data_IF_070042106069
#
_entry.id   IF_070042106069
#
_cell.length_a   1.000
_cell.length_b   1.000
_cell.length_c   1.000
_cell.angle_alpha   90.00
_cell.angle_beta   90.00
_cell.angle_gamma   90.00
#
_symmetry.space_group_name_H-M   'P 1'
#
loop_
_entity.id
_entity.type
_entity.pdbx_description
1 polymer ?
#
# COMPACT_ATOMS: atom_id res chain seq x y z
N UNK A 1 -5.55 28.65 0.70
CA UNK A 1 -5.34 27.39 -0.09
C UNK A 1 -4.39 26.30 0.17
N UNK A 2 -4.65 25.71 1.11
CA UNK A 2 -3.92 24.55 1.26
C UNK A 2 -2.67 23.76 0.90
N UNK A 3 -1.40 24.21 0.46
CA UNK A 3 -0.42 23.92 -0.10
C UNK A 3 0.29 22.59 1.48
N UNK A 4 -0.24 22.34 2.65
CA UNK A 4 -0.43 21.08 3.13
C UNK A 4 -0.78 20.17 2.48
N UNK A 5 -1.70 20.11 1.93
CA UNK A 5 -2.29 18.65 1.52
C UNK A 5 -1.38 17.73 0.56
N UNK A 6 -0.69 18.50 -0.57
CA UNK A 6 0.35 17.76 -1.38
C UNK A 6 1.50 17.16 -0.36
N UNK A 7 2.34 18.44 0.48
CA UNK A 7 3.70 17.50 1.41
C UNK A 7 3.06 16.50 2.01
N UNK A 8 1.74 16.22 2.52
CA UNK A 8 1.45 14.91 3.62
C UNK A 8 1.28 13.50 2.32
N UNK A 9 1.43 13.84 1.32
CA UNK A 9 1.16 12.41 0.38
C UNK A 9 2.77 12.27 -0.14
N UNK A 10 3.91 12.87 -0.02
CA UNK A 10 5.26 12.54 -0.14
C UNK A 10 5.53 11.06 0.59
N UNK A 11 5.27 11.20 2.01
CA UNK A 11 5.53 10.08 2.48
C UNK A 11 5.02 8.64 2.53
N UNK A 12 3.63 8.53 2.19
CA UNK A 12 2.86 7.72 1.32
C UNK A 12 3.66 7.11 0.26
N UNK A 13 3.97 7.92 -0.96
CA UNK A 13 4.70 7.68 -1.86
C UNK A 13 5.87 6.84 -1.82
N UNK A 14 6.60 7.06 -0.74
CA UNK A 14 7.79 6.55 -0.71
C UNK A 14 7.88 5.15 0.17
N UNK A 15 6.60 5.16 0.66
CA UNK A 15 6.61 3.99 1.39
C UNK A 15 6.04 2.72 0.57
N UNK A 16 5.25 3.28 -0.34
CA UNK A 16 4.92 2.07 -1.63
C UNK A 16 6.15 2.08 -2.06
N UNK A 17 7.14 2.86 -2.68
CA UNK A 17 8.39 2.54 -3.14
C UNK A 17 9.24 1.74 -2.75
N UNK A 18 9.45 1.92 -1.20
CA UNK A 18 10.17 1.17 -0.36
C UNK A 18 9.64 -0.16 -0.66
N UNK A 19 8.40 -0.43 0.01
CA UNK A 19 7.80 -1.72 -0.03
C UNK A 19 7.88 -2.72 -1.22
N UNK A 20 8.24 -2.14 -2.47
CA UNK A 20 8.22 -2.33 -3.80
C UNK A 20 9.93 -3.05 -3.94
N UNK A 21 10.79 -2.15 -3.27
CA UNK A 21 12.33 -2.07 -3.22
C UNK A 21 12.37 -3.42 -2.30
N UNK A 22 12.00 -3.39 -1.47
CA UNK A 22 11.88 -4.39 0.09
C UNK A 22 11.61 -5.86 -0.63
N UNK A 23 10.44 -5.85 -1.24
CA UNK A 23 10.19 -6.97 -2.32
C UNK A 23 10.70 -7.38 -3.00
N UNK A 24 11.81 -6.66 -3.71
CA UNK A 24 12.67 -7.08 -4.66
C UNK A 24 14.01 -7.73 -3.84
N UNK A 25 14.05 -7.13 -2.75
CA UNK A 25 15.58 -7.56 -1.89
C UNK A 25 15.34 -8.41 -1.39
N UNK A 26 14.02 -9.38 -0.58
CA UNK A 26 13.70 -10.29 0.10
C UNK A 26 13.43 -11.40 -0.60
N UNK A 27 13.94 -11.20 -2.12
CA UNK A 27 13.92 -12.45 -2.78
C UNK A 27 15.65 -13.08 -2.95
N UNK A 28 16.61 -12.11 -3.27
CA UNK A 28 17.61 -12.55 -3.16
C UNK A 28 18.78 -12.28 -2.08
N UNK A 29 18.21 -11.37 -0.74
CA UNK A 29 18.61 -11.77 1.15
C UNK A 29 17.81 -11.77 1.79
N UNK A 30 17.88 -12.89 2.50
CA UNK A 30 17.08 -13.27 3.61
C UNK A 30 16.74 -12.11 4.60
N UNK A 31 18.30 -11.34 5.15
CA UNK A 31 18.52 -10.42 5.49
C UNK A 31 17.13 -8.98 5.33
N UNK A 32 17.17 -8.80 4.33
CA UNK A 32 16.05 -8.17 3.88
C UNK A 32 14.63 -8.02 4.17
N UNK A 33 14.40 -9.18 4.52
CA UNK A 33 13.17 -9.43 5.10
C UNK A 33 12.55 -8.42 6.53
N UNK A 34 13.69 -8.70 7.32
CA UNK A 34 13.34 -7.76 7.83
C UNK A 34 13.04 -6.12 8.07
N UNK A 35 13.58 -5.80 6.79
CA UNK A 35 13.03 -4.53 6.60
C UNK A 35 11.26 -4.50 6.53
N UNK A 36 10.55 -5.35 6.19
CA UNK A 36 9.61 -5.56 6.26
C UNK A 36 8.83 -5.51 7.84
N UNK A 37 9.19 -5.83 9.00
CA UNK A 37 9.09 -5.67 10.37
C UNK A 37 9.29 -3.77 10.40
N UNK A 38 10.26 -3.39 9.67
CA UNK A 38 10.59 -1.93 10.12
C UNK A 38 9.34 -0.85 9.15
N UNK A 39 9.12 -1.27 8.40
CA UNK A 39 7.90 -1.11 7.37
C UNK A 39 7.19 -0.97 8.04
N UNK A 40 6.57 -2.43 8.67
CA UNK A 40 4.97 -2.12 8.92
C UNK A 40 5.08 -1.12 10.58
N UNK A 41 6.31 -1.11 11.40
CA UNK A 41 6.04 -0.75 12.66
C UNK A 41 5.80 1.12 12.50
N UNK A 42 6.99 1.56 11.12
CA UNK A 42 6.73 2.49 10.79
C UNK A 42 5.89 3.27 10.13
N UNK A 43 4.88 2.04 9.24
CA UNK A 43 3.65 2.28 8.68
C UNK A 43 2.12 2.45 9.68
N UNK A 44 2.62 1.65 10.89
CA UNK A 44 1.29 1.39 11.76
C UNK A 44 1.57 2.52 12.86
N UNK A 45 2.83 2.88 13.41
CA UNK A 45 3.27 4.67 13.95
C UNK A 45 2.20 5.53 12.80
N UNK A 46 2.77 5.69 11.73
CA UNK A 46 2.06 7.03 10.99
C UNK A 46 0.35 6.34 10.93
N UNK A 47 -0.16 5.61 10.66
CA UNK A 47 -1.48 5.35 10.99
C UNK A 47 -2.35 5.84 12.10
N UNK A 48 -1.66 5.72 13.41
CA UNK A 48 -2.06 6.27 14.51
C UNK A 48 -2.02 7.90 14.56
N UNK A 49 -0.87 7.87 14.46
CA UNK A 49 -0.93 9.68 14.10
C UNK A 49 -1.73 10.51 13.08
N UNK A 50 -1.84 9.69 12.05
CA UNK A 50 -2.76 10.50 10.98
C UNK A 50 -4.40 10.95 11.28
N UNK A 51 -4.71 12.07 11.17
CA UNK A 51 -5.83 12.72 11.18
C UNK A 51 -6.97 12.36 10.32
N UNK A 52 -6.24 12.17 8.93
CA UNK A 52 -6.79 12.35 7.60
C UNK A 52 -7.40 11.08 6.96
N UNK A 53 -8.54 11.24 6.41
CA UNK A 53 -9.45 10.21 6.45
C UNK A 53 -8.81 9.25 5.40
N UNK A 54 -8.09 9.98 4.40
CA UNK A 54 -7.80 9.61 2.71
C UNK A 54 -5.90 8.76 3.03
N UNK A 55 -5.20 9.77 4.35
CA UNK A 55 -4.00 9.15 4.07
C UNK A 55 -4.61 7.87 5.19
N UNK A 56 -5.07 7.62 6.44
CA UNK A 56 -5.35 7.14 6.96
C UNK A 56 -5.76 5.68 6.53
N UNK A 57 -6.90 5.73 5.15
CA UNK A 57 -7.29 4.44 4.66
C UNK A 57 -5.70 4.09 3.95
N UNK A 58 -5.16 4.63 3.27
CA UNK A 58 -3.93 4.43 2.44
C UNK A 58 -2.66 3.58 3.29
N UNK A 59 -2.54 4.29 4.08
CA UNK A 59 -1.64 3.17 5.42
C UNK A 59 -2.30 2.14 5.59
N UNK A 60 -3.64 1.90 5.57
CA UNK A 60 -4.40 0.77 6.38
C UNK A 60 -4.38 -0.36 5.12
N UNK A 61 -4.51 0.06 4.00
CA UNK A 61 -4.38 -0.45 2.74
C UNK A 61 -2.86 -1.35 2.63
N UNK A 62 -1.90 -0.36 2.90
CA UNK A 62 -0.01 -1.07 2.84
C UNK A 62 -0.21 -1.82 4.00
N UNK A 63 -0.62 -1.47 5.38
CA UNK A 63 -0.65 -2.27 6.37
C UNK A 63 -0.96 -4.26 6.31
N UNK A 64 -2.54 -3.93 5.68
CA UNK A 64 -3.08 -5.24 4.47
C UNK A 64 -2.72 -5.73 3.91
N UNK A 65 -1.69 -5.28 2.88
CA UNK A 65 -0.87 -5.55 2.08
C UNK A 65 0.42 -6.29 2.54
N UNK A 66 0.97 -5.61 2.92
CA UNK A 66 2.37 -6.10 4.19
C UNK A 66 1.93 -7.58 4.63
N UNK A 67 0.92 -7.81 5.48
CA UNK A 67 0.20 -8.51 6.64
C UNK A 67 -0.15 -9.64 5.86
N UNK A 68 -1.20 -9.31 4.33
CA UNK A 68 -1.48 -10.78 3.54
C UNK A 68 0.10 -11.13 3.23
N UNK A 69 0.88 -9.87 2.59
CA UNK A 69 2.35 -10.97 2.17
C UNK A 69 3.08 -11.83 2.83
N UNK A 70 3.25 -11.06 4.55
CA UNK A 70 4.00 -11.78 4.95
C UNK A 70 3.36 -13.55 5.97
N UNK A 71 1.68 -13.68 5.74
CA UNK A 71 0.79 -14.15 6.52
C UNK A 71 0.83 -15.57 4.92
N UNK A 72 0.86 -15.23 4.26
CA UNK A 72 1.22 -16.31 2.42
C UNK A 72 2.13 -17.02 2.51
N UNK A 73 3.88 -16.00 2.91
CA UNK A 73 4.83 -16.61 3.46
C UNK A 73 5.03 -17.32 4.27
N UNK A 74 4.48 -16.67 5.38
CA UNK A 74 4.76 -17.88 6.46
C UNK A 74 3.77 -19.09 6.50
N UNK A 75 2.81 -18.90 5.82
CA UNK A 75 1.90 -20.24 5.41
C UNK A 75 2.74 -21.46 4.42
N UNK A 76 3.25 -20.69 3.25
CA UNK A 76 3.93 -21.50 2.46
C UNK A 76 5.11 -22.13 3.34
N UNK A 77 5.65 -21.36 4.07
CA UNK A 77 6.70 -22.16 5.00
C UNK A 77 6.28 -23.58 5.78
N UNK A 78 4.93 -22.94 6.77
CA UNK A 78 4.77 -24.44 7.06
C UNK A 78 4.48 -25.17 6.59
N UNK A 79 3.73 -25.07 5.50
CA UNK A 79 3.38 -25.89 4.33
C UNK A 79 4.40 -26.90 3.65
N UNK A 80 5.79 -26.51 3.89
CA UNK A 80 6.66 -26.78 3.12
C UNK A 80 7.73 -27.54 4.17
N UNK A 81 7.73 -26.80 5.53
CA UNK A 81 8.57 -27.83 7.05
C UNK A 81 7.22 -28.88 6.78
N UNK A 82 5.72 -29.05 6.95
CA UNK A 82 5.08 -30.01 7.27
C UNK A 82 5.66 -31.20 5.91
N UNK A 83 5.61 -30.51 4.88
CA UNK A 83 6.06 -31.64 3.57
C UNK A 83 7.25 -32.08 3.97
N UNK A 84 8.11 -31.55 4.77
CA UNK A 84 10.01 -32.14 5.12
C UNK A 84 10.01 -33.50 5.70
N UNK A 85 9.12 -33.27 6.90
CA UNK A 85 8.42 -34.13 7.32
C UNK A 85 8.48 -35.74 7.18
N UNK A 86 7.53 -35.75 6.09
CA UNK A 86 7.28 -36.75 5.12
C UNK A 86 8.12 -37.01 3.59
N UNK A 87 9.62 -36.28 3.86
CA UNK A 87 10.61 -36.85 2.99
C UNK A 87 11.44 -37.54 3.36
N UNK A 88 11.54 -38.14 4.45
CA UNK A 88 12.14 -39.38 5.20
C UNK A 88 11.58 -40.67 4.24
N UNK A 89 10.44 -41.19 3.87
CA UNK A 89 10.03 -42.30 4.07
C UNK A 89 10.02 -42.43 2.02
N UNK A 90 10.57 -43.10 1.38
CA UNK A 90 10.58 -43.61 0.23
C UNK A 90 9.45 -44.33 -0.57
N UNK A 91 8.92 -44.07 -1.69
CA UNK A 91 7.80 -44.60 -2.60
C UNK A 91 7.76 -46.03 -2.19
N UNK A 92 8.52 -46.62 -2.12
CA UNK A 92 8.46 -48.57 -1.76
C UNK A 92 8.47 -49.04 -0.55
N UNK A 93 8.04 -47.88 0.95
CA UNK A 93 7.61 -48.76 1.91
C UNK A 93 6.05 -48.80 1.80
N UNK A 94 5.73 -49.92 2.97
CA UNK A 94 4.21 -50.38 3.45
C UNK A 94 3.46 -49.15 3.40
N UNK A 95 4.18 -48.29 3.83
CA UNK A 95 3.14 -46.33 4.05
C UNK A 95 4.07 -45.59 3.20
N UNK A 96 4.58 -45.68 2.31
CA UNK A 96 5.20 -45.28 2.01
C UNK A 96 4.37 -44.03 0.66
N UNK A 97 3.39 -44.58 0.26
CA UNK A 97 2.49 -44.43 -0.55
C UNK A 97 1.86 -43.46 -0.13
N UNK A 98 1.20 -43.29 1.29
CA UNK A 98 0.47 -42.38 1.57
C UNK A 98 1.19 -40.68 2.27
N UNK A 99 2.59 -41.25 2.54
CA UNK A 99 3.64 -39.98 3.22
C UNK A 99 3.89 -39.68 1.76
N UNK A 100 4.10 -39.85 0.65
CA UNK A 100 4.18 -39.25 -0.56
C UNK A 100 2.88 -38.32 -0.97
N UNK A 101 1.86 -39.17 -0.61
CA UNK A 101 0.96 -38.16 -0.98
C UNK A 101 0.45 -36.75 0.25
N UNK A 102 1.02 -36.72 1.28
CA UNK A 102 1.28 -35.92 2.03
C UNK A 102 2.31 -34.73 1.49
N UNK A 103 3.69 -35.37 1.32
CA UNK A 103 4.62 -34.56 0.76
C UNK A 103 4.24 -33.95 -0.76
N UNK A 104 3.37 -34.52 -1.42
CA UNK A 104 2.93 -33.97 -2.80
C UNK A 104 1.77 -33.14 -2.77
N UNK A 105 0.86 -32.66 -1.47
CA UNK A 105 -0.25 -32.58 -1.24
C UNK A 105 -0.09 -31.42 -0.60
N UNK A 106 1.03 -31.36 0.74
CA UNK A 106 1.52 -30.04 0.85
C UNK A 106 2.91 -29.29 0.51
N UNK A 107 3.77 -29.88 -0.65
CA UNK A 107 4.56 -29.18 -1.51
C UNK A 107 3.86 -28.77 -2.25
N UNK A 108 2.70 -29.02 -2.90
CA UNK A 108 1.52 -28.43 -4.04
C UNK A 108 1.00 -27.33 -3.30
N UNK A 109 0.33 -27.71 -1.85
CA UNK A 109 0.05 -26.24 -1.12
C UNK A 109 0.80 -25.48 -1.13
N UNK A 110 2.50 -25.06 -0.18
CA UNK A 110 3.16 -24.63 -0.21
C UNK A 110 4.10 -23.42 -1.44
N UNK A 111 3.64 -24.42 -2.56
CA UNK A 111 3.93 -23.31 -4.31
C UNK A 111 2.86 -22.85 -3.86
N UNK A 112 1.43 -22.72 -4.24
CA UNK A 112 0.42 -22.21 -5.05
C UNK A 112 0.19 -21.27 -3.39
N UNK A 113 0.71 -21.21 -2.44
CA UNK A 113 0.41 -20.20 -1.33
C UNK A 113 1.50 -19.63 -1.81
N UNK A 114 2.97 -20.03 -2.31
CA UNK A 114 3.87 -18.89 -2.24
C UNK A 114 3.26 -18.15 -3.80
N UNK A 115 2.96 -19.13 -4.79
CA UNK A 115 2.26 -18.00 -6.01
C UNK A 115 1.13 -16.82 -5.59
N UNK A 116 0.62 -17.33 -4.91
CA UNK A 116 -0.67 -16.27 -4.59
C UNK A 116 0.22 -15.50 -3.68
N UNK A 117 0.93 -15.62 -2.47
CA UNK A 117 1.72 -14.58 -1.95
C UNK A 117 2.22 -13.94 -2.17
N UNK A 118 2.77 -13.64 -3.48
CA UNK A 118 3.53 -12.97 -4.10
C UNK A 118 3.16 -12.27 -5.43
N UNK A 119 2.39 -13.14 -6.23
CA UNK A 119 1.39 -12.25 -7.47
C UNK A 119 0.16 -11.41 -6.52
N UNK A 120 -0.49 -11.78 -6.02
CA UNK A 120 -1.93 -11.12 -5.14
C UNK A 120 -1.53 -9.63 -4.42
N UNK A 121 -0.20 -9.28 -3.45
CA UNK A 121 -0.14 -8.17 -3.32
C UNK A 121 0.91 -7.54 -3.87
N UNK A 122 1.23 -7.66 -4.73
CA UNK A 122 2.02 -7.23 -6.02
C UNK A 122 0.76 -6.44 -6.48
N UNK A 123 0.03 -6.77 -7.33
CA UNK A 123 -1.31 -6.76 -8.26
C UNK A 123 -1.63 -5.09 -6.87
N UNK A 124 -2.02 -5.60 -5.69
CA UNK A 124 -3.05 -4.76 -5.15
C UNK A 124 -1.68 -3.40 -4.40
N UNK A 125 -0.79 -3.90 -4.35
CA UNK A 125 0.32 -2.86 -4.06
C UNK A 125 0.52 -1.51 -5.26
N UNK A 126 0.48 -1.92 -6.32
CA UNK A 126 0.19 -1.39 -7.79
C UNK A 126 -0.90 -0.45 -8.28
N UNK A 127 -2.18 -0.98 -7.75
CA UNK A 127 -2.96 -0.98 -8.19
C UNK A 127 -3.63 0.82 -7.18
N UNK A 128 -2.94 0.05 -6.01
CA UNK A 128 -3.07 1.61 -4.53
C UNK A 128 -2.13 2.14 -5.27
N UNK A 129 -0.44 2.25 -5.65
CA UNK A 129 0.29 3.14 -6.38
C UNK A 129 -0.11 4.09 -7.25
N UNK A 130 -1.07 3.44 -8.30
CA UNK A 130 -1.45 4.01 -9.18
C UNK A 130 -2.80 5.20 -8.83
N UNK A 131 -3.72 4.75 -7.87
CA UNK A 131 -4.57 5.34 -7.89
C UNK A 131 -3.99 6.72 -7.11
N UNK A 132 -2.65 6.19 -6.02
CA UNK A 132 -2.44 7.56 -5.12
C UNK A 132 -1.76 8.06 -6.35
N UNK A 133 -1.04 7.96 -7.42
CA UNK A 133 -0.22 9.05 -8.23
C UNK A 133 -2.16 10.14 -9.31
N UNK A 134 -2.97 9.35 -9.22
CA UNK A 134 -3.86 9.99 -9.94
C UNK A 134 -4.56 11.10 -9.00
N UNK A 135 -4.57 10.78 -7.79
CA UNK A 135 -4.83 11.99 -7.07
C UNK A 135 -3.89 13.08 -6.94
N UNK A 136 -2.60 12.73 -6.94
CA UNK A 136 -1.28 13.74 -6.73
C UNK A 136 -1.77 14.54 -8.15
N UNK A 137 -1.46 13.58 -9.45
CA UNK A 137 -2.14 14.50 -10.51
C UNK A 137 -3.08 15.21 -10.63
N UNK A 138 -3.64 15.16 -9.91
CA UNK A 138 -4.99 15.70 -10.10
C UNK A 138 -4.77 17.19 -9.06
N UNK A 139 -4.23 17.00 -7.77
CA UNK A 139 -4.01 18.20 -7.07
C UNK A 139 -2.99 18.32 -7.44
N UNK A 140 -1.76 18.59 -8.51
CA UNK A 140 -1.33 19.17 -9.38
C UNK A 140 -1.57 20.17 -10.68
N UNK A 141 -2.24 19.38 -11.10
CA UNK A 141 -2.96 19.88 -11.95
C UNK A 141 -3.77 20.98 -12.01
N UNK A 142 -5.09 21.11 -10.79
CA UNK A 142 -5.51 22.51 -9.88
C UNK A 142 -4.90 23.12 -9.74
N UNK A 143 -3.88 23.29 -9.39
CA UNK A 143 -3.11 24.22 -8.73
C UNK A 143 -2.15 25.17 -10.07
N UNK A 144 -2.33 24.60 -11.35
CA UNK A 144 -2.07 25.58 -12.93
C UNK A 144 -3.46 25.82 -13.45
N UNK A 145 -4.21 25.27 -13.50
CA UNK A 145 -5.56 25.88 -13.93
C UNK A 145 -6.51 26.85 -13.60
N UNK A 146 -6.48 26.50 -12.25
CA UNK A 146 -7.30 28.18 -11.52
C UNK A 146 -6.69 29.04 -11.15
N UNK A 147 -5.60 29.57 -11.83
CA UNK A 147 -4.96 30.98 -11.69
C UNK A 147 -4.68 31.39 -13.44
N UNK A 148 -5.71 31.47 -14.29
CA UNK A 148 -5.74 32.23 -15.33
C UNK A 148 -6.51 32.60 -15.92
N UNK A 149 -7.99 32.56 -15.65
CA UNK A 149 -9.59 33.01 -15.85
C UNK A 149 -10.12 33.82 -14.56
N UNK A 150 -10.61 34.30 -14.14
CA UNK A 150 -10.29 36.15 -14.83
C UNK A 150 -10.38 36.86 -13.59
N UNK A 151 -9.20 38.04 -13.93
CA UNK A 151 -8.60 38.97 -13.17
C UNK A 151 -9.19 40.30 -14.50
N UNK A 152 -9.97 40.31 -14.97
CA UNK A 152 -9.99 41.44 -16.01
C UNK A 152 -11.25 41.28 -16.38
N UNK A 153 -12.23 41.94 -15.84
CA UNK A 153 -13.34 42.66 -16.08
C UNK A 153 -14.20 43.00 -14.97
N UNK A 154 -14.51 44.60 -15.25
CA UNK A 154 -15.47 45.37 -13.95
C UNK A 154 -15.01 45.62 -12.51
N UNK A 155 -13.39 46.35 -12.49
CA UNK A 155 -13.99 47.61 -12.14
C UNK A 155 -13.69 48.58 -12.92
N UNK A 156 -15.19 48.88 -13.19
CA UNK A 156 -15.12 50.66 -13.19
C UNK A 156 -16.69 50.89 -12.96
N UNK A 157 -16.30 51.56 -11.70
CA UNK A 157 -17.33 53.24 -11.37
C UNK A 157 -18.51 52.80 -10.79
N UNK A 158 -19.20 52.79 -9.55
CA UNK A 158 -19.22 54.46 -9.39
C UNK A 158 -19.54 54.72 -8.09
N UNK A 159 -18.70 55.63 -7.29
CA UNK A 159 -19.14 56.01 -5.79
C UNK A 159 -20.00 57.00 -5.72
N UNK A 160 -20.17 56.95 -4.19
CA UNK A 160 -21.15 57.96 -3.70
C UNK A 160 -22.68 57.41 -3.58
N UNK A 161 -23.01 57.57 -2.32
CA UNK A 161 -23.21 58.74 -1.56
C UNK A 161 -24.22 57.95 -0.31
N UNK A 162 -23.09 57.94 0.98
CA UNK A 162 -23.41 58.47 2.23
C UNK A 162 -24.58 59.43 2.06
N UNK A 163 -26.02 59.81 2.58
CA UNK A 163 -26.28 60.44 3.29
C UNK A 163 -27.51 60.02 4.43
N UNK A 164 -26.87 60.34 5.78
CA UNK A 164 -28.25 60.31 6.93
C UNK A 164 -29.62 61.23 6.33
N UNK A 165 -30.75 60.75 7.20
CA UNK A 165 -31.76 61.53 7.86
C UNK A 165 -32.82 60.69 7.90
N UNK A 166 -32.88 61.09 9.79
CA UNK A 166 -34.29 61.17 9.77
C UNK A 166 -36.14 60.38 9.99
N UNK A 167 -36.34 59.66 11.29
CA UNK A 167 -37.09 59.62 12.10
C UNK A 167 -38.41 60.93 10.74
N UNK A 168 -39.62 60.01 10.70
CA UNK A 168 -41.17 60.20 11.22
C UNK A 168 -41.80 59.11 11.16
#
# INVERSE_FOLDING_TARGET
MDFSKCSSLAPVRYSYLAAAVIYLLSWIWLPAATLWIALLGWAGFRWRNVNTPHLKQAYWVLLQSIWLYLGLHLAAFASFWGASRFNRGGLFSTTGAEEFGYLLGLGFLGALLLIIGTLWPLIRLVKSYRALMAINEACNGKSSEDCSVDSSEKSHVNSNKVNNSEAV
#
